data_IF_823130534450
#
_entry.id   IF_823130534450
#
_cell.length_a   1.000
_cell.length_b   1.000
_cell.length_c   1.000
_cell.angle_alpha   90.00
_cell.angle_beta   90.00
_cell.angle_gamma   90.00
#
_symmetry.space_group_name_H-M   'P 1'
#
loop_
_entity.id
_entity.type
_entity.pdbx_description
1 polymer ?
#
# COMPACT_ATOMS: atom_id res chain seq x y z
N UNK A 1 8.34 -0.92 5.27
CA UNK A 1 7.14 -1.11 5.26
C UNK A 1 6.48 -0.95 3.84
N UNK A 2 5.55 -1.93 3.38
CA UNK A 2 4.88 -1.55 2.55
C UNK A 2 3.43 -1.16 2.47
N UNK A 3 2.85 -0.33 2.65
CA UNK A 3 1.52 -0.07 3.22
C UNK A 3 0.60 -0.12 2.07
N UNK A 4 -0.13 -0.69 1.58
CA UNK A 4 -1.53 -1.08 0.61
C UNK A 4 -2.70 -0.67 1.29
N UNK A 5 -2.80 0.88 0.26
CA UNK A 5 -4.14 1.75 0.77
C UNK A 5 -5.39 1.21 0.18
N UNK A 6 -5.11 0.49 -1.04
CA UNK A 6 -6.56 0.01 -1.61
C UNK A 6 -7.76 -0.24 -1.12
N UNK A 7 -8.79 -0.88 -1.52
CA UNK A 7 -9.78 -1.26 -1.43
C UNK A 7 -10.07 -2.59 -1.06
N UNK A 8 -10.83 -3.21 0.16
CA UNK A 8 -10.62 -4.66 0.25
C UNK A 8 -10.47 -5.72 -1.13
N UNK A 9 -11.33 -5.83 -1.98
CA UNK A 9 -11.64 -5.80 -3.31
C UNK A 9 -10.19 -6.26 -4.16
N UNK A 10 -9.31 -5.06 -3.99
CA UNK A 10 -8.36 -4.65 -4.79
C UNK A 10 -7.36 -5.78 -4.23
N UNK A 11 -7.12 -5.51 -2.92
CA UNK A 11 -6.26 -6.26 -2.01
C UNK A 11 -6.65 -7.85 -2.28
N UNK A 12 -7.51 -8.49 -2.17
CA UNK A 12 -8.02 -9.92 -1.93
C UNK A 12 -7.68 -10.11 -3.53
N UNK A 13 -7.80 -9.57 -4.45
CA UNK A 13 -7.19 -9.81 -6.09
C UNK A 13 -5.90 -9.89 -6.11
N UNK A 14 -5.22 -9.51 -5.11
CA UNK A 14 -3.81 -9.78 -5.23
C UNK A 14 -2.65 -8.69 -4.30
N UNK A 15 -1.86 -8.70 -3.96
CA UNK A 15 -1.10 -7.74 -3.46
C UNK A 15 0.19 -8.01 -3.00
N UNK A 16 1.11 -7.38 -2.90
CA UNK A 16 2.59 -7.20 -2.81
C UNK A 16 2.81 -8.39 -1.30
N UNK A 17 3.55 -8.98 -1.61
CA UNK A 17 3.80 -10.38 -0.19
C UNK A 17 4.13 -9.43 0.72
N UNK A 18 4.49 -9.37 1.74
CA UNK A 18 4.10 -8.62 3.30
C UNK A 18 3.93 -7.51 3.61
N UNK A 19 3.17 -7.03 2.49
CA UNK A 19 2.53 -5.73 2.56
C UNK A 19 1.58 -5.92 3.73
N UNK A 20 1.48 -4.44 4.44
CA UNK A 20 0.08 -3.86 5.12
C UNK A 20 -1.13 -3.27 4.57
N UNK A 21 -2.28 -4.19 4.77
CA UNK A 21 -3.42 -3.42 4.07
C UNK A 21 -3.99 -2.92 5.37
N UNK A 22 -4.08 -1.07 4.78
CA UNK A 22 -4.85 -0.13 5.29
C UNK A 22 -5.35 0.83 4.20
N UNK A 23 -7.31 0.33 4.39
CA UNK A 23 -7.53 1.23 2.88
C UNK A 23 -7.67 2.72 3.49
N UNK A 24 -7.75 3.90 2.68
CA UNK A 24 -7.79 5.11 2.24
C UNK A 24 -8.81 5.46 3.46
N UNK A 25 -9.56 4.91 3.33
CA UNK A 25 -10.77 5.52 4.34
C UNK A 25 -10.59 5.07 5.94
N UNK A 26 -9.63 4.08 6.04
CA UNK A 26 -9.54 3.92 7.24
C UNK A 26 -8.05 4.64 7.97
N UNK A 27 -7.34 5.12 6.79
CA UNK A 27 -6.07 5.61 7.52
C UNK A 27 -5.87 6.40 8.81
N UNK A 28 -6.54 7.35 8.55
CA UNK A 28 -6.50 8.32 9.46
C UNK A 28 -7.41 7.67 11.14
N UNK A 29 -8.32 6.64 10.92
CA UNK A 29 -8.07 6.12 12.51
C UNK A 29 -7.23 5.16 12.63
N UNK A 30 -6.46 4.28 11.98
CA UNK A 30 -5.36 3.28 12.42
C UNK A 30 -3.95 4.86 12.01
N UNK A 31 -4.19 5.37 11.97
CA UNK A 31 -2.33 5.86 11.75
C UNK A 31 -1.10 6.17 12.61
N UNK A 32 -1.63 6.41 13.85
CA UNK A 32 -1.15 6.42 15.40
C UNK A 32 -0.47 5.00 15.52
N UNK A 33 -1.22 3.92 14.99
CA UNK A 33 -0.70 2.33 15.16
C UNK A 33 0.84 2.09 14.38
N UNK A 34 0.90 2.50 13.02
CA UNK A 34 1.84 2.85 12.93
C UNK A 34 3.01 3.14 13.29
N UNK A 35 4.65 2.11 12.90
CA UNK A 35 5.57 2.30 13.77
C UNK A 35 6.51 3.87 13.26
N UNK A 36 6.59 4.82 13.50
CA UNK A 36 6.85 5.90 13.18
C UNK A 36 8.72 5.50 13.14
N UNK A 37 9.65 4.38 13.69
CA UNK A 37 10.48 4.02 13.20
C UNK A 37 11.16 3.30 12.21
N UNK A 38 9.84 3.22 11.31
CA UNK A 38 9.99 2.15 9.72
C UNK A 38 9.76 3.37 8.80
N UNK A 39 10.50 2.88 7.92
CA UNK A 39 10.16 3.93 6.40
C UNK A 39 8.91 3.20 6.37
N UNK A 40 7.76 4.16 5.38
CA UNK A 40 6.53 3.65 5.03
C UNK A 40 7.10 4.26 3.51
N UNK A 41 6.35 2.90 2.38
CA UNK A 41 5.96 3.17 1.40
C UNK A 41 4.63 2.95 0.98
N UNK A 42 3.81 3.98 0.81
CA UNK A 42 2.61 3.79 0.19
C UNK A 42 2.43 3.18 -1.13
N UNK A 43 1.44 2.24 -1.43
CA UNK A 43 1.12 2.08 -2.59
C UNK A 43 -0.78 2.36 -2.51
N UNK A 44 -0.89 2.06 -4.03
CA UNK A 44 -2.35 2.01 -4.62
C UNK A 44 -2.32 1.68 -5.99
N UNK A 45 -3.09 1.49 -6.85
CA UNK A 45 -3.36 0.68 -8.15
C UNK A 45 -2.45 1.32 -8.96
N UNK A 46 -2.40 2.97 -8.99
CA UNK A 46 -1.54 3.88 -9.90
C UNK A 46 -0.75 4.86 -9.10
N UNK A 47 -1.05 5.10 -8.16
CA UNK A 47 0.21 6.09 -7.22
C UNK A 47 -1.14 7.42 -6.79
N UNK A 48 -2.51 7.60 -7.25
CA UNK A 48 -3.42 8.71 -6.74
C UNK A 48 -4.05 8.68 -5.18
N UNK A 49 -4.45 7.24 -4.49
CA UNK A 49 -4.64 7.46 -3.63
C UNK A 49 -3.28 7.55 -2.45
N UNK A 50 -2.31 6.62 -2.82
CA UNK A 50 -1.21 6.64 -2.19
C UNK A 50 -0.46 7.91 -1.81
N UNK A 51 -0.62 8.56 -2.67
CA UNK A 51 0.02 10.23 -2.70
C UNK A 51 -0.66 10.58 -1.42
N UNK A 52 -1.68 10.81 -1.50
CA UNK A 52 -2.54 11.45 -0.18
C UNK A 52 -2.23 10.29 1.17
N UNK A 53 -1.81 9.09 1.18
CA UNK A 53 -1.85 8.26 2.35
C UNK A 53 -0.43 8.98 2.57
N UNK A 54 0.36 8.87 1.97
CA UNK A 54 2.07 9.18 2.33
C UNK A 54 2.01 11.02 2.53
N UNK A 55 1.06 12.20 1.89
CA UNK A 55 1.23 13.10 2.58
C UNK A 55 0.77 13.20 3.90
N UNK A 56 -0.45 12.59 4.34
CA UNK A 56 -1.04 12.35 5.51
C UNK A 56 0.20 11.83 6.71
N UNK A 57 0.57 10.80 6.32
CA UNK A 57 1.77 10.03 6.92
C UNK A 57 2.69 10.80 7.29
N UNK A 58 3.71 12.03 5.98
CA UNK A 58 4.67 13.03 6.53
C UNK A 58 4.03 14.17 7.54
N UNK A 59 3.02 14.40 7.57
CA UNK A 59 2.07 15.38 8.60
C UNK A 59 2.15 14.84 9.88
N UNK A 60 1.91 13.36 10.42
CA UNK A 60 1.99 13.22 11.11
C UNK A 60 3.63 12.40 11.78
N UNK A 61 4.58 12.93 11.16
CA UNK A 61 5.92 12.94 11.29
C UNK A 61 6.56 11.54 11.21
N UNK A 62 5.87 10.77 9.96
CA UNK A 62 6.19 9.12 9.90
C UNK A 62 7.20 9.73 8.16
N UNK A 63 8.19 8.70 8.19
CA UNK A 63 9.29 8.99 7.01
C UNK A 63 8.40 7.64 5.66
N UNK A 64 7.41 8.86 5.03
CA UNK A 64 6.71 8.14 4.34
C UNK A 64 6.85 8.49 2.84
N UNK A 65 6.73 7.46 1.50
CA UNK A 65 6.57 7.96 0.41
C UNK A 65 6.13 7.51 -0.36
N UNK A 66 5.70 7.80 -2.02
CA UNK A 66 4.60 7.00 -2.68
C UNK A 66 5.39 6.36 -3.48
N UNK A 67 4.74 5.06 -3.95
CA UNK A 67 5.24 4.22 -5.11
C UNK A 67 4.60 4.48 -6.09
N UNK A 68 5.39 5.52 -7.04
CA UNK A 68 4.87 5.81 -8.04
C UNK A 68 4.42 4.74 -9.27
N UNK A 69 3.26 4.90 -10.11
CA UNK A 69 3.14 3.73 -10.54
C UNK A 69 2.63 2.45 -10.03
N UNK A 70 2.71 2.45 -8.77
CA UNK A 70 1.19 1.58 -7.91
C UNK A 70 1.32 0.25 -8.55
N UNK A 71 0.66 -0.72 -7.62
CA UNK A 71 1.12 -1.88 -8.03
C UNK A 71 0.50 -2.23 -9.81
N UNK A 72 -0.27 -1.09 -10.31
CA UNK A 72 0.22 -1.73 -11.69
C UNK A 72 1.55 -1.60 -12.33
N UNK A 73 2.41 -0.49 -11.81
CA UNK A 73 4.19 -0.40 -12.26
C UNK A 73 4.63 -1.91 -11.58
N UNK A 74 4.15 -2.02 -10.50
CA UNK A 74 5.05 -3.05 -10.00
C UNK A 74 4.92 -4.30 -10.43
N UNK A 75 3.25 -4.98 -11.16
CA UNK A 75 3.51 -6.13 -11.46
C UNK A 75 4.10 -5.96 -12.80
N UNK A 76 3.77 -5.00 -13.52
CA UNK A 76 4.70 -5.03 -14.97
C UNK A 76 6.43 -5.17 -14.98
N UNK A 77 6.97 -4.91 -13.89
CA UNK A 77 8.04 -5.03 -13.62
C UNK A 77 8.47 -6.58 -13.38
N UNK A 78 7.44 -7.58 -13.24
CA UNK A 78 7.59 -8.80 -13.05
C UNK A 78 7.57 -8.82 -11.40
N UNK A 79 7.10 -7.95 -10.73
CA UNK A 79 7.10 -7.98 -8.60
C UNK A 79 5.83 -9.15 -8.59
N UNK A 80 6.49 -10.15 -7.49
CA UNK A 80 5.42 -11.13 -6.92
C UNK A 80 3.83 -10.26 -6.93
N UNK A 81 2.90 -10.42 -6.86
CA UNK A 81 1.30 -10.34 -6.14
C UNK A 81 0.86 -11.34 -6.21
N UNK A 82 0.38 -11.86 -4.89
CA UNK A 82 -0.37 -12.87 -4.28
C UNK A 82 -1.59 -12.58 -3.32
N UNK A 83 -2.31 -13.61 -3.49
CA UNK A 83 -3.65 -13.85 -2.87
C UNK A 83 -3.58 -14.28 -1.10
N UNK A 84 -4.23 -13.83 -0.22
CA UNK A 84 -3.86 -14.31 1.24
C UNK A 84 -3.46 -15.51 1.70
N UNK A 85 -3.90 -16.63 0.35
CA UNK A 85 -3.58 -18.01 0.46
C UNK A 85 -2.18 -17.98 0.12
N UNK A 86 -1.41 -17.31 -0.69
CA UNK A 86 -0.11 -17.35 -1.57
C UNK A 86 0.14 -17.56 -2.79
N UNK A 87 -1.49 -17.99 -3.31
CA UNK A 87 -1.66 -18.01 -4.75
C UNK A 87 -1.47 -16.65 -5.54
N UNK A 88 -0.86 -16.95 -6.77
CA UNK A 88 -0.52 -16.04 -7.84
C UNK A 88 -1.94 -15.17 -7.24
N UNK A 89 -1.69 -13.82 -7.62
CA UNK A 89 -2.78 -12.82 -7.58
C UNK A 89 -2.73 -11.84 -8.99
N UNK A 90 -3.90 -10.91 -9.14
CA UNK A 90 -3.65 -9.94 -10.25
C UNK A 90 -4.03 -8.53 -9.84
N UNK A 91 -3.75 -7.53 -10.59
CA UNK A 91 -3.78 -6.42 -10.30
C UNK A 91 -5.49 -6.02 -10.35
N UNK A 92 -6.32 -5.59 -10.18
CA UNK A 92 -7.60 -5.05 -10.49
C UNK A 92 -7.68 -3.80 -10.89
#
# INVERSE_FOLDING_TARGET
MLLDVREPDEWQAGHAPDAVHVPLAALAASIDRLDKDQPIVAVCRVGGRSERAAAALLQRGYDAVNLAGGMQAWHAAGMPVVTDTGDPGRVI
#
